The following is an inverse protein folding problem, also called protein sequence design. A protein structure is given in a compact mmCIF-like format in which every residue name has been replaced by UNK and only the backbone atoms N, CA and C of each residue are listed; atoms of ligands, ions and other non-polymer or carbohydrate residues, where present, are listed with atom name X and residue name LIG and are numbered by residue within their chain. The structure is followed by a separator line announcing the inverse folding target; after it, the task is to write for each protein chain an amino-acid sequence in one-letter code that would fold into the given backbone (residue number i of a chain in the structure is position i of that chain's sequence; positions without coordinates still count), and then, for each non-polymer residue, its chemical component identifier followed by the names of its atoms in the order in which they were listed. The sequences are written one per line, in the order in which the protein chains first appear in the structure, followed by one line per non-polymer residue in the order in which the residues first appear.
data_IF_026429021619
#
_entry.id   IF_026429021619
#
_cell.length_a   1.000
_cell.length_b   1.000
_cell.length_c   1.000
_cell.angle_alpha   90.00
_cell.angle_beta   90.00
_cell.angle_gamma   90.00
#
_symmetry.space_group_name_H-M   'P 1'
#
loop_
_entity.id
_entity.type
_entity.pdbx_description
1 polymer ?
#
# COMPACT_ATOMS: atom_id res chain seq x y z
N UNK A 1 -2.57 10.34 -5.47
CA UNK A 1 -2.28 8.73 -4.89
C UNK A 1 -3.69 8.94 -5.36
N UNK A 2 -4.55 8.01 -6.08
CA UNK A 2 -5.96 7.51 -5.69
C UNK A 2 -6.10 6.48 -5.07
N UNK A 3 -7.07 6.45 -4.40
CA UNK A 3 -7.94 5.03 -3.93
C UNK A 3 -8.70 4.93 -4.29
N UNK A 4 -9.14 3.50 -4.37
CA UNK A 4 -10.29 2.67 -4.90
C UNK A 4 -10.46 2.24 -3.57
N UNK A 5 -11.80 1.65 -3.92
CA UNK A 5 -12.36 1.36 -2.90
C UNK A 5 -13.25 0.13 -4.03
N UNK A 6 -12.95 -1.78 -3.23
CA UNK A 6 -13.69 -3.08 -3.92
C UNK A 6 -13.80 -3.73 -3.38
N UNK A 7 -15.24 -4.62 -3.43
CA UNK A 7 -15.67 -6.16 -2.96
C UNK A 7 -14.77 -6.97 -3.31
N UNK A 8 -14.71 -7.71 -2.05
CA UNK A 8 -13.37 -8.82 -2.07
C UNK A 8 -13.75 -10.17 -3.39
N UNK A 9 -15.12 -9.85 -3.69
CA UNK A 9 -15.41 -11.02 -4.62
C UNK A 9 -14.78 -10.45 -6.00
N UNK A 10 -15.10 -9.21 -6.79
CA UNK A 10 -14.42 -8.45 -7.71
C UNK A 10 -13.26 -8.29 -7.61
N UNK A 11 -12.46 -8.18 -6.30
CA UNK A 11 -11.21 -8.12 -6.13
C UNK A 11 -10.51 -9.50 -6.50
N UNK A 12 -11.18 -10.37 -5.91
CA UNK A 12 -10.34 -12.08 -6.58
C UNK A 12 -10.42 -12.08 -7.94
N UNK A 13 -12.07 -11.66 -8.56
CA UNK A 13 -11.89 -11.71 -10.15
C UNK A 13 -11.23 -11.47 -10.99
N UNK A 14 -10.54 -10.17 -10.28
CA UNK A 14 -9.82 -9.07 -11.90
C UNK A 14 -8.40 -8.92 -10.58
N UNK A 15 -7.92 -9.59 -9.91
CA UNK A 15 -6.75 -9.57 -9.20
C UNK A 15 -5.53 -9.23 -10.02
N UNK A 16 -5.45 -9.87 -10.99
CA UNK A 16 -3.69 -9.49 -12.14
C UNK A 16 -3.88 -8.33 -12.35
N UNK A 17 -5.04 -7.73 -12.72
CA UNK A 17 -5.33 -6.10 -13.47
C UNK A 17 -5.26 -5.65 -12.37
N UNK A 18 -5.85 -5.73 -11.22
CA UNK A 18 -5.60 -4.65 -10.20
C UNK A 18 -4.15 -4.11 -9.68
N UNK A 19 -3.01 -5.85 -9.80
CA UNK A 19 -1.80 -5.60 -9.65
C UNK A 19 -0.86 -5.10 -10.72
N UNK A 20 -0.95 -4.67 -12.42
CA UNK A 20 -0.91 -4.82 -13.54
C UNK A 20 -1.24 -2.43 -13.30
N UNK A 21 -2.30 -2.27 -12.27
CA UNK A 21 -2.52 -0.68 -11.71
C UNK A 21 -1.85 -0.27 -11.10
N UNK A 22 -2.42 -1.01 -10.07
CA UNK A 22 -0.72 -0.78 -9.13
C UNK A 22 0.27 -0.84 -9.47
N UNK A 23 1.11 -1.11 -9.90
CA UNK A 23 2.83 -1.62 -10.69
C UNK A 23 2.55 -0.36 -11.65
N UNK A 24 1.71 0.39 -12.64
CA UNK A 24 2.03 1.13 -13.37
C UNK A 24 1.64 2.52 -13.04
N UNK A 25 0.81 2.95 -11.97
CA UNK A 25 0.05 4.11 -11.67
C UNK A 25 0.27 4.21 -9.28
N UNK A 26 0.57 3.23 -9.38
CA UNK A 26 0.88 3.17 -7.58
C UNK A 26 -0.63 3.71 -6.98
N UNK A 27 -1.43 3.37 -7.37
CA UNK A 27 -2.79 3.59 -6.87
C UNK A 27 -2.86 2.04 -5.63
N UNK A 28 -3.68 2.72 -4.89
CA UNK A 28 -4.35 2.04 -3.64
C UNK A 28 -5.65 1.38 -3.39
N UNK A 29 -5.68 0.16 -2.93
CA UNK A 29 -7.29 -0.54 -3.07
C UNK A 29 -7.90 -1.12 -1.75
N UNK A 30 -8.79 -0.06 -1.37
CA UNK A 30 -9.30 -0.51 0.18
C UNK A 30 -10.17 -1.63 -0.39
N UNK A 31 -10.52 -2.98 0.45
CA UNK A 31 -11.13 -4.22 0.27
C UNK A 31 -11.99 -4.05 1.21
N UNK A 32 -13.54 -4.31 0.56
CA UNK A 32 -15.02 -4.67 1.58
C UNK A 32 -15.31 -5.68 1.72
N UNK A 33 -15.63 -6.19 2.42
CA UNK A 33 -16.51 -7.67 2.44
C UNK A 33 -18.04 -7.56 3.09
N UNK A 34 -18.40 -8.40 2.86
CA UNK A 34 -19.52 -8.57 3.14
C UNK A 34 -21.07 -7.78 2.32
N UNK A 35 -22.18 -8.02 2.62
CA UNK A 35 -23.48 -7.48 2.30
C UNK A 35 -23.26 -5.83 2.62
N UNK A 36 -22.77 -5.78 4.17
CA UNK A 36 -22.73 -4.36 4.78
C UNK A 36 -21.30 -3.80 4.41
N UNK A 37 -20.73 -3.83 3.40
CA UNK A 37 -19.53 -3.82 2.47
C UNK A 37 -18.13 -3.17 3.48
N UNK A 38 -17.95 -3.78 4.81
CA UNK A 38 -16.64 -3.25 5.63
C UNK A 38 -15.53 -3.55 4.99
N UNK A 39 -15.04 -1.89 4.53
CA UNK A 39 -13.78 -2.13 4.44
C UNK A 39 -12.33 -3.07 5.55
N UNK A 40 -12.09 -3.73 5.15
CA UNK A 40 -11.30 -4.73 5.87
C UNK A 40 -10.06 -4.80 5.44
N UNK A 41 -9.27 -4.63 4.11
CA UNK A 41 -7.76 -4.53 4.25
C UNK A 41 -7.64 -3.26 2.82
N UNK A 42 -6.24 -3.57 2.77
CA UNK A 42 -6.20 -2.48 1.76
C UNK A 42 -4.80 -3.07 1.21
N UNK A 43 -4.81 -3.03 -0.43
CA UNK A 43 -3.87 -3.47 -1.11
C UNK A 43 -2.83 -1.57 -1.37
N UNK A 44 -1.99 -2.00 -1.69
CA UNK A 44 -0.99 -0.66 -1.61
C UNK A 44 0.62 -1.44 -2.55
N UNK A 45 0.81 -0.55 -3.40
CA UNK A 45 1.82 -0.46 -4.00
C UNK A 45 3.03 -0.74 -2.75
N UNK A 46 4.03 -1.82 -3.53
CA UNK A 46 5.51 -2.13 -2.52
C UNK A 46 5.96 -1.27 -3.03
N UNK A 47 6.38 -0.66 -1.92
CA UNK A 47 7.38 0.28 -1.73
C UNK A 47 9.10 -0.03 -1.28
N UNK A 48 10.35 -0.55 -2.01
CA UNK A 48 11.21 -0.37 -1.40
C UNK A 48 11.94 0.57 -0.94
N UNK A 49 12.15 0.10 0.88
CA UNK A 49 12.33 1.17 1.88
C UNK A 49 13.78 1.16 1.50
N UNK A 50 14.38 2.64 1.32
CA UNK A 50 15.52 3.20 1.41
C UNK A 50 15.64 3.68 2.74
N UNK A 51 15.86 2.49 3.77
CA UNK A 51 16.79 3.19 5.13
C UNK A 51 17.69 2.94 4.99
N UNK A 52 17.61 4.85 5.10
CA UNK A 52 18.64 5.73 5.92
C UNK A 52 17.82 6.54 6.84
N UNK A 53 16.83 5.93 7.53
CA UNK A 53 16.67 6.41 8.93
C UNK A 53 18.18 7.35 9.71
N UNK A 54 19.15 8.06 9.23
CA UNK A 54 19.47 8.77 10.30
C UNK A 54 18.70 8.89 11.94
N UNK A 55 18.68 8.50 12.37
CA UNK A 55 17.98 8.61 13.74
C UNK A 55 19.30 9.73 14.69
N UNK A 56 18.30 11.32 14.45
CA UNK A 56 19.45 12.30 15.35
C UNK A 56 19.60 11.61 16.79
N UNK A 57 20.92 11.13 16.61
CA UNK A 57 21.51 10.57 18.33
C UNK A 57 21.65 12.46 18.42
N UNK A 58 20.41 12.95 19.50
CA UNK A 58 20.73 13.71 20.67
C UNK A 58 22.32 13.41 21.46
N UNK A 59 23.50 13.64 20.76
CA UNK A 59 24.44 13.14 21.18
C UNK A 59 25.85 13.72 20.45
N UNK A 60 25.55 14.38 19.54
CA UNK A 60 26.52 14.66 18.56
C UNK A 60 27.81 14.39 17.71
N UNK A 61 27.44 12.90 17.26
CA UNK A 61 27.87 12.32 16.00
C UNK A 61 27.31 11.44 14.87
N UNK A 62 26.55 11.91 13.96
CA UNK A 62 25.85 11.42 13.10
C UNK A 62 26.56 10.62 12.53
N UNK A 63 26.27 9.21 12.90
CA UNK A 63 26.81 7.64 11.84
C UNK A 63 25.49 7.78 11.15
N UNK A 64 25.90 8.06 9.34
CA UNK A 64 25.13 7.13 8.81
C UNK A 64 26.27 6.67 7.51
N UNK A 65 25.57 5.30 7.91
CA UNK A 65 26.76 4.62 6.74
C UNK A 65 26.05 4.90 5.35
#
# INVERSE_FOLDING_TARGET
MNMQTIQADKFKAEFSAILEQIQNTGEKFVIEYGKQHKKVAMLVPYEDEIKRACIWAISGKSYCA
#
